data_IF_004248737657
#
_entry.id   IF_004248737657
#
_cell.length_a   1.000
_cell.length_b   1.000
_cell.length_c   1.000
_cell.angle_alpha   90.00
_cell.angle_beta   90.00
_cell.angle_gamma   90.00
#
_symmetry.space_group_name_H-M   'P 1'
#
loop_
_entity.id
_entity.type
_entity.pdbx_description
1 polymer ?
#
# COMPACT_ATOMS: atom_id res chain seq x y z
N UNK A 1 -38.85 -6.48 -21.72
CA UNK A 1 -37.90 -6.55 -22.16
C UNK A 1 -37.24 -6.97 -20.46
N UNK A 2 -37.44 -5.99 -19.49
CA UNK A 2 -36.94 -5.87 -18.53
C UNK A 2 -36.93 -7.13 -17.22
N UNK A 3 -38.97 -7.49 -17.85
CA UNK A 3 -39.34 -8.57 -16.97
C UNK A 3 -38.86 -10.19 -17.29
N UNK A 4 -38.29 -10.55 -18.38
CA UNK A 4 -37.82 -11.36 -18.84
C UNK A 4 -36.55 -11.92 -17.94
N UNK A 5 -35.52 -10.74 -18.29
CA UNK A 5 -33.97 -10.59 -17.79
C UNK A 5 -34.54 -11.00 -15.70
N UNK A 6 -35.20 -10.45 -15.49
CA UNK A 6 -35.40 -10.67 -14.01
C UNK A 6 -36.03 -12.37 -13.92
N UNK A 7 -36.40 -12.21 -14.48
CA UNK A 7 -37.37 -14.06 -14.05
C UNK A 7 -36.47 -14.57 -14.53
N UNK A 8 -35.36 -14.88 -15.69
CA UNK A 8 -34.36 -15.79 -15.84
C UNK A 8 -33.22 -15.75 -14.64
N UNK A 9 -32.80 -14.74 -13.78
CA UNK A 9 -32.15 -14.14 -12.85
C UNK A 9 -32.56 -14.59 -11.71
N UNK A 10 -33.70 -14.58 -11.28
CA UNK A 10 -34.70 -15.67 -10.40
C UNK A 10 -34.91 -17.44 -10.68
N UNK A 11 -34.74 -17.76 -11.60
CA UNK A 11 -34.37 -19.08 -12.27
C UNK A 11 -33.19 -19.28 -12.05
N UNK A 12 -32.20 -18.40 -12.11
CA UNK A 12 -30.78 -18.76 -12.00
C UNK A 12 -30.46 -19.28 -9.95
N UNK A 13 -30.60 -18.11 -9.70
CA UNK A 13 -31.03 -18.10 -8.24
C UNK A 13 -31.55 -19.31 -7.79
N UNK A 14 -32.61 -19.73 -8.20
CA UNK A 14 -33.21 -20.96 -7.64
C UNK A 14 -32.34 -21.96 -7.85
N UNK A 15 -32.34 -22.14 -9.12
CA UNK A 15 -31.12 -23.20 -9.51
C UNK A 15 -30.14 -23.19 -8.77
N UNK A 16 -29.36 -22.25 -8.68
CA UNK A 16 -28.15 -22.07 -7.79
C UNK A 16 -28.28 -22.88 -6.03
N UNK A 17 -29.48 -22.12 -5.91
CA UNK A 17 -29.83 -22.71 -4.41
C UNK A 17 -30.08 -24.54 -4.46
N UNK A 18 -30.61 -24.62 -5.61
CA UNK A 18 -30.74 -26.03 -5.75
C UNK A 18 -29.30 -27.08 -5.52
N UNK A 19 -28.82 -26.49 -6.66
CA UNK A 19 -27.59 -26.85 -6.91
C UNK A 19 -26.72 -26.98 -5.71
N UNK A 20 -26.65 -26.02 -4.91
CA UNK A 20 -25.57 -25.83 -3.34
C UNK A 20 -26.47 -26.86 -2.51
N UNK A 21 -27.49 -26.87 -2.37
CA UNK A 21 -28.29 -27.92 -0.78
C UNK A 21 -28.56 -28.94 -1.53
N UNK A 22 -28.71 -29.71 -2.77
CA UNK A 22 -28.71 -31.12 -2.93
C UNK A 22 -27.02 -31.68 -2.50
N UNK A 23 -27.18 -32.95 -2.27
CA UNK A 23 -26.37 -34.02 -2.25
C UNK A 23 -25.63 -34.46 -3.38
N UNK A 24 -24.37 -34.66 -3.82
CA UNK A 24 -23.15 -34.82 -4.97
C UNK A 24 -24.55 -35.97 -5.79
N UNK A 25 -24.98 -36.68 -4.98
CA UNK A 25 -25.04 -38.09 -5.27
C UNK A 25 -26.30 -37.90 -6.24
N UNK A 26 -27.07 -37.24 -5.93
CA UNK A 26 -28.59 -36.81 -6.07
C UNK A 26 -27.89 -36.06 -7.12
N UNK A 27 -27.08 -35.31 -7.75
CA UNK A 27 -26.91 -34.14 -8.85
C UNK A 27 -26.16 -35.06 -9.87
N UNK A 28 -25.31 -36.26 -9.47
CA UNK A 28 -24.83 -36.88 -10.33
C UNK A 28 -25.68 -37.81 -11.06
N UNK A 29 -26.83 -38.02 -10.77
CA UNK A 29 -28.00 -38.86 -11.14
C UNK A 29 -29.41 -38.01 -11.74
N UNK A 30 -29.19 -36.58 -11.54
CA UNK A 30 -30.67 -36.04 -12.01
C UNK A 30 -29.92 -35.43 -13.16
N UNK A 31 -28.57 -34.86 -12.83
CA UNK A 31 -27.82 -34.47 -14.47
C UNK A 31 -26.92 -35.15 -15.30
N UNK A 32 -27.03 -36.59 -15.10
CA UNK A 32 -26.46 -37.76 -15.83
C UNK A 32 -24.78 -36.78 -15.45
N UNK A 33 -24.40 -37.00 -14.68
CA UNK A 33 -22.68 -36.10 -14.64
C UNK A 33 -22.13 -37.16 -14.30
N UNK A 34 -21.16 -37.49 -15.37
CA UNK A 34 -19.81 -38.47 -14.82
C UNK A 34 -19.23 -37.63 -14.34
N UNK A 35 -18.26 -38.77 -13.09
CA UNK A 35 -16.97 -38.16 -12.14
C UNK A 35 -16.39 -37.44 -12.97
N UNK A 36 -15.96 -37.69 -14.15
CA UNK A 36 -14.93 -37.38 -15.10
C UNK A 36 -15.51 -35.34 -15.44
N UNK A 37 -16.76 -35.36 -15.80
CA UNK A 37 -17.09 -33.81 -15.89
C UNK A 37 -17.00 -33.46 -14.55
N UNK A 38 -17.38 -33.48 -13.25
CA UNK A 38 -17.15 -32.81 -12.09
C UNK A 38 -15.30 -32.70 -11.86
N UNK A 39 -14.69 -33.58 -12.13
CA UNK A 39 -13.18 -33.03 -11.62
C UNK A 39 -12.54 -32.42 -12.68
N UNK A 40 -13.56 -32.13 -14.21
CA UNK A 40 -12.72 -31.24 -15.20
C UNK A 40 -13.39 -30.17 -14.95
N UNK A 41 -14.54 -29.42 -14.00
CA UNK A 41 -15.45 -28.42 -14.07
C UNK A 41 -14.85 -28.21 -12.24
N UNK A 42 -13.94 -28.73 -11.52
CA UNK A 42 -12.93 -28.38 -10.43
C UNK A 42 -12.22 -27.87 -11.07
N UNK A 43 -11.03 -28.52 -11.97
CA UNK A 43 -9.93 -27.99 -12.12
C UNK A 43 -10.24 -26.60 -12.51
N UNK A 44 -11.15 -26.60 -13.34
CA UNK A 44 -11.39 -25.18 -14.59
C UNK A 44 -11.43 -24.43 -13.28
N UNK A 45 -12.26 -24.38 -12.32
CA UNK A 45 -12.38 -23.69 -11.25
C UNK A 45 -11.29 -23.31 -10.74
N UNK A 46 -10.58 -24.24 -10.03
CA UNK A 46 -9.01 -24.16 -8.92
C UNK A 46 -8.03 -23.23 -10.42
N UNK A 47 -8.21 -23.31 -11.57
CA UNK A 47 -7.61 -22.54 -12.68
C UNK A 47 -8.11 -21.33 -12.25
N UNK A 48 -8.68 -20.78 -12.88
CA UNK A 48 -10.14 -19.75 -12.48
C UNK A 48 -9.62 -18.82 -11.36
N UNK A 49 -9.82 -19.37 -10.39
CA UNK A 49 -9.25 -18.49 -8.51
C UNK A 49 -7.74 -18.34 -8.59
N UNK A 50 -6.92 -19.80 -9.25
CA UNK A 50 -5.50 -19.35 -9.20
C UNK A 50 -5.26 -17.89 -9.66
N UNK A 51 -5.45 -17.81 -10.98
CA UNK A 51 -5.49 -16.41 -11.90
C UNK A 51 -5.33 -15.73 -11.16
N UNK A 52 -6.99 -15.63 -10.76
CA UNK A 52 -7.66 -14.13 -9.96
C UNK A 52 -6.83 -13.80 -9.03
N UNK A 53 -6.68 -14.96 -7.89
CA UNK A 53 -5.83 -14.46 -6.79
C UNK A 53 -4.44 -14.12 -7.19
N UNK A 54 -4.00 -14.72 -8.19
CA UNK A 54 -2.19 -13.70 -8.83
C UNK A 54 -2.43 -12.57 -9.65
N UNK A 55 -3.75 -12.29 -9.96
CA UNK A 55 -3.62 -11.03 -10.62
C UNK A 55 -3.81 -9.89 -9.53
N UNK A 56 -5.18 -10.13 -8.37
CA UNK A 56 -4.79 -9.13 -7.44
C UNK A 56 -3.59 -9.40 -6.40
N UNK A 57 -3.23 -9.85 -5.88
CA UNK A 57 -1.49 -10.26 -5.67
C UNK A 57 -1.22 -9.28 -6.63
N UNK A 58 -0.37 -9.28 -7.65
CA UNK A 58 0.06 -8.10 -8.57
C UNK A 58 -0.06 -6.80 -8.18
N UNK A 59 -1.76 -7.08 -8.61
CA UNK A 59 -2.14 -5.41 -7.97
C UNK A 59 -2.22 -4.82 -6.73
N UNK A 60 -1.98 -5.60 -6.07
CA UNK A 60 -1.64 -5.01 -4.57
C UNK A 60 0.09 -4.60 -4.54
N UNK A 61 0.89 -5.40 -5.03
CA UNK A 61 2.25 -4.56 -4.63
C UNK A 61 2.40 -3.84 -6.04
N UNK A 62 2.03 -3.69 -7.18
CA UNK A 62 2.09 -2.70 -8.09
C UNK A 62 1.41 -1.08 -7.16
N UNK A 63 0.54 -1.53 -6.30
CA UNK A 63 -0.36 0.03 -6.02
C UNK A 63 0.85 0.26 -4.69
N UNK A 64 1.67 -0.68 -3.89
CA UNK A 64 2.16 -0.23 -2.99
C UNK A 64 3.27 -0.01 -3.30
N UNK A 65 4.24 -0.35 -4.66
CA UNK A 65 5.26 -0.05 -5.10
C UNK A 65 4.81 2.09 -5.94
N UNK A 66 3.84 2.28 -6.42
CA UNK A 66 3.47 3.52 -6.68
C UNK A 66 3.54 4.23 -5.54
N UNK A 67 2.74 4.10 -4.09
CA UNK A 67 2.76 4.37 -3.47
C UNK A 67 4.01 4.97 -2.22
N UNK A 68 4.93 3.89 -2.70
CA UNK A 68 6.05 3.69 -2.05
C UNK A 68 7.19 5.04 -2.59
N UNK A 69 7.27 4.69 -3.91
CA UNK A 69 7.72 5.75 -4.82
C UNK A 69 6.99 7.26 -5.11
N UNK A 70 5.96 7.38 -4.60
CA UNK A 70 4.93 8.69 -4.25
C UNK A 70 5.58 9.33 -3.17
N UNK A 71 6.03 8.35 -2.03
CA UNK A 71 6.63 9.05 -0.54
C UNK A 71 7.86 9.40 -0.68
N UNK A 72 8.94 8.16 -1.62
CA UNK A 72 10.40 8.79 -1.58
C UNK A 72 10.40 10.22 -2.69
N UNK A 73 9.88 10.41 -3.52
CA UNK A 73 9.46 11.70 -4.13
C UNK A 73 9.52 13.10 -3.02
N UNK A 74 8.50 12.90 -2.61
CA UNK A 74 8.33 14.06 -1.22
C UNK A 74 9.96 14.16 -0.74
N UNK A 75 10.58 12.82 -0.41
CA UNK A 75 11.89 13.10 0.14
C UNK A 75 12.93 13.86 -0.87
N UNK A 76 12.63 13.68 -1.84
CA UNK A 76 13.61 14.03 -2.92
C UNK A 76 14.26 15.33 -3.03
N UNK A 77 13.01 15.89 -2.73
CA UNK A 77 12.73 18.06 -3.47
C UNK A 77 12.95 18.49 -2.06
N UNK A 78 13.97 18.75 -1.40
CA UNK A 78 13.79 19.46 -0.15
C UNK A 78 15.12 20.49 -0.53
N UNK A 79 14.67 21.97 -0.24
CA UNK A 79 15.55 22.78 -0.81
C UNK A 79 16.27 23.59 0.49
N UNK A 80 17.16 22.66 1.08
CA UNK A 80 17.57 22.74 2.45
C UNK A 80 18.94 24.16 2.30
N UNK A 81 19.18 24.31 1.22
CA UNK A 81 19.83 25.90 0.78
C UNK A 81 19.34 27.08 0.93
N UNK A 82 18.14 26.74 0.55
CA UNK A 82 17.26 27.96 0.14
C UNK A 82 16.51 28.55 1.18
N UNK A 83 16.24 27.01 2.42
CA UNK A 83 15.82 27.68 3.89
C UNK A 83 17.14 28.37 4.70
N UNK A 84 18.58 27.77 4.70
CA UNK A 84 19.64 28.09 5.59
C UNK A 84 20.04 29.43 5.03
N UNK A 85 19.36 29.86 3.81
CA UNK A 85 19.24 31.40 3.41
C UNK A 85 18.77 32.16 3.60
N UNK A 86 17.48 31.51 3.35
CA UNK A 86 16.32 32.36 4.26
C UNK A 86 16.95 33.06 5.77
N UNK A 87 16.71 32.28 6.04
CA UNK A 87 17.58 32.02 8.25
C UNK A 87 18.16 32.97 8.14
N UNK A 88 19.79 32.83 6.98
CA UNK A 88 20.67 33.59 7.37
C UNK A 88 21.83 33.21 8.61
N UNK A 89 21.33 31.76 9.09
CA UNK A 89 21.80 31.12 9.92
C UNK A 89 22.56 29.52 9.07
N UNK A 90 23.63 28.80 9.98
CA UNK A 90 23.98 27.71 9.57
C UNK A 90 23.76 26.52 10.13
N UNK A 91 23.50 25.50 9.29
CA UNK A 91 22.55 24.16 9.61
C UNK A 91 23.24 23.77 10.79
N UNK A 92 23.82 23.59 11.49
CA UNK A 92 24.42 23.18 12.98
C UNK A 92 23.46 24.25 13.70
N UNK A 93 23.41 25.11 13.60
CA UNK A 93 22.71 26.32 14.83
C UNK A 93 21.45 26.37 14.09
N UNK A 94 20.96 25.92 13.27
CA UNK A 94 19.23 25.60 13.06
C UNK A 94 19.10 24.62 13.97
N UNK A 95 19.78 23.42 13.83
CA UNK A 95 18.94 22.49 14.55
C UNK A 95 19.61 22.37 16.19
N UNK A 96 20.05 23.02 16.30
CA UNK A 96 20.62 23.22 18.15
C UNK A 96 19.32 24.20 18.46
N UNK A 97 19.00 24.92 17.75
CA UNK A 97 17.58 25.85 17.89
C UNK A 97 16.35 25.21 17.86
N UNK A 98 16.22 23.86 17.11
CA UNK A 98 15.16 23.42 16.46
C UNK A 98 15.35 22.15 18.39
N UNK A 99 16.36 21.76 18.38
CA UNK A 99 16.68 20.71 19.81
C UNK A 99 15.92 21.92 21.05
N UNK A 100 16.51 23.23 21.09
CA UNK A 100 16.17 23.55 22.15
C UNK A 100 14.62 24.23 22.12
N UNK A 101 14.38 24.52 21.06
CA UNK A 101 12.78 24.99 21.17
C UNK A 101 11.96 23.22 21.12
N UNK A 102 12.13 22.15 21.16
CA UNK A 102 11.82 20.70 21.60
C UNK A 102 10.58 20.97 20.04
N UNK A 103 11.15 21.57 19.28
CA UNK A 103 10.22 20.93 17.78
C UNK A 103 11.04 19.51 17.15
N UNK A 104 11.90 19.33 17.64
CA UNK A 104 12.40 18.03 17.12
C UNK A 104 11.78 16.76 17.50
N UNK A 105 11.22 15.29 16.75
CA UNK A 105 10.47 14.55 17.07
C UNK A 105 11.11 13.79 17.98
N UNK A 106 10.57 13.41 19.06
CA UNK A 106 11.00 12.52 20.21
C UNK A 106 11.90 11.17 19.84
N UNK A 107 11.70 10.46 18.80
CA UNK A 107 12.27 9.72 18.23
C UNK A 107 13.49 9.98 17.46
N UNK A 108 13.72 11.49 17.18
CA UNK A 108 15.21 11.98 16.15
C UNK A 108 16.66 11.57 17.24
N UNK A 109 16.76 10.01 17.42
CA UNK A 109 17.97 9.79 18.09
C UNK A 109 18.33 10.70 17.09
N UNK A 110 19.29 11.40 16.84
CA UNK A 110 20.32 12.21 16.85
C UNK A 110 21.42 10.98 16.32
N UNK A 111 21.48 10.08 15.24
CA UNK A 111 22.36 9.08 15.21
C UNK A 111 24.01 9.23 15.47
N UNK A 112 24.47 9.65 16.64
CA UNK A 112 25.70 9.89 17.21
C UNK A 112 25.99 8.68 17.96
N UNK A 113 26.60 8.20 17.40
CA UNK A 113 27.93 6.86 18.19
C UNK A 113 28.49 7.96 18.75
N UNK A 114 28.76 7.98 19.57
CA UNK A 114 30.09 7.96 20.67
C UNK A 114 31.01 9.30 19.63
N UNK A 115 30.83 10.67 20.72
CA UNK A 115 31.89 11.29 20.96
C UNK A 115 32.36 11.85 19.35
N UNK A 116 31.80 12.14 18.24
CA UNK A 116 32.46 12.76 16.89
C UNK A 116 31.29 14.01 17.23
N UNK A 117 31.91 15.00 16.21
CA UNK A 117 31.35 16.53 16.46
C UNK A 117 30.32 16.15 14.50
N UNK A 118 28.90 16.35 15.02
CA UNK A 118 28.11 16.62 13.96
C UNK A 118 28.86 17.87 12.96
N UNK A 119 29.18 17.24 11.40
CA UNK A 119 29.51 18.21 10.40
C UNK A 119 28.37 18.55 10.00
N UNK A 120 28.92 20.01 9.25
CA UNK A 120 28.04 21.06 8.89
C UNK A 120 26.98 19.98 7.51
N UNK A 121 27.40 19.17 7.12
CA UNK A 121 27.30 18.58 5.88
C UNK A 121 26.00 17.36 6.81
N UNK A 122 26.26 16.77 7.58
CA UNK A 122 25.55 16.14 8.70
C UNK A 122 24.30 16.61 9.02
N UNK A 123 24.66 17.89 9.29
CA UNK A 123 23.42 19.15 10.31
C UNK A 123 22.57 18.99 8.83
N UNK A 124 23.16 19.56 7.71
CA UNK A 124 22.37 20.10 6.42
C UNK A 124 21.38 18.43 5.95
N UNK A 125 21.82 17.07 6.39
CA UNK A 125 21.23 15.86 6.33
C UNK A 125 20.00 15.77 6.83
N UNK A 126 20.66 16.00 8.23
CA UNK A 126 19.20 16.31 9.02
C UNK A 126 18.31 17.01 9.05
N UNK A 127 18.39 18.16 8.52
CA UNK A 127 17.66 18.89 8.05
C UNK A 127 16.60 18.84 7.16
N UNK A 128 17.50 18.26 6.27
CA UNK A 128 16.65 17.64 4.94
C UNK A 128 15.41 16.71 5.16
N UNK A 129 16.07 15.79 6.41
CA UNK A 129 15.15 15.33 6.44
C UNK A 129 14.13 15.28 7.04
N UNK A 130 14.40 15.87 8.35
CA UNK A 130 12.89 16.96 9.33
C UNK A 130 12.25 17.58 8.42
N UNK A 131 12.82 18.24 7.43
CA UNK A 131 11.70 18.80 6.53
C UNK A 131 10.53 17.99 5.52
N UNK A 132 11.68 16.90 4.73
CA UNK A 132 10.75 16.39 4.43
C UNK A 132 9.62 15.70 5.25
N UNK A 133 9.63 15.17 6.26
CA UNK A 133 8.99 14.47 7.42
C UNK A 133 7.82 15.57 7.74
N UNK A 134 8.05 16.98 7.31
CA UNK A 134 6.73 17.63 7.69
C UNK A 134 7.00 18.21 9.10
N UNK A 135 8.65 17.86 9.66
CA UNK A 135 8.56 18.66 11.10
C UNK A 135 8.76 19.82 11.03
N UNK A 136 9.66 20.23 10.30
CA UNK A 136 9.97 22.14 9.94
C UNK A 136 9.48 22.29 9.26
N UNK A 137 8.92 23.79 8.71
CA UNK A 137 7.88 24.34 7.40
C UNK A 137 8.97 25.45 6.97
N UNK A 138 9.29 24.80 5.53
CA UNK A 138 10.68 25.94 4.75
C UNK A 138 9.61 27.48 4.70
N UNK A 139 8.48 27.59 4.99
CA UNK A 139 7.73 28.78 4.73
C UNK A 139 7.88 29.80 6.30
N UNK A 140 8.21 29.24 7.19
CA UNK A 140 8.31 30.05 8.52
C UNK A 140 9.18 30.73 8.72
#
# INVERSE_FOLDING_TARGET
MMANKEMEKLLDDIMIEHITSAPISELITEYDLTTNEIKITQARFHDRIHECKQKFKKAKLKNARTQLETEKKKHEEVDVVGYLTKKGKGARDILVELFIQQKLPENLTVAHREGKEITDEDAKQILANLIAMGAINIDD
#
